data_IF_681559760915
#
_entry.id   IF_681559760915
#
_cell.length_a   1.000
_cell.length_b   1.000
_cell.length_c   1.000
_cell.angle_alpha   90.00
_cell.angle_beta   90.00
_cell.angle_gamma   90.00
#
_symmetry.space_group_name_H-M   'P 1'
#
loop_
_entity.id
_entity.type
_entity.pdbx_description
1 polymer ?
#
# COMPACT_ATOMS: atom_id res chain seq x y z
N UNK A 1 -18.95 49.26 3.71
CA UNK A 1 -20.40 49.63 3.88
C UNK A 1 -21.18 49.14 5.11
N UNK A 2 -20.89 48.04 5.71
CA UNK A 2 -21.73 47.40 7.21
C UNK A 2 -21.81 48.38 8.17
N UNK A 3 -20.90 48.72 8.29
CA UNK A 3 -20.39 49.80 10.00
C UNK A 3 -21.39 51.09 9.80
N UNK A 4 -21.64 51.74 8.44
CA UNK A 4 -22.54 52.90 8.06
C UNK A 4 -24.07 52.53 8.41
N UNK A 5 -24.61 51.29 7.92
CA UNK A 5 -26.08 50.55 8.28
C UNK A 5 -25.91 50.62 9.72
N UNK A 6 -25.19 49.81 9.95
CA UNK A 6 -25.04 49.32 11.75
C UNK A 6 -25.59 50.46 12.29
N UNK A 7 -24.91 51.84 12.24
CA UNK A 7 -24.65 52.84 13.11
C UNK A 7 -26.66 53.50 12.51
N UNK A 8 -27.05 53.82 11.29
CA UNK A 8 -28.29 53.93 11.04
C UNK A 8 -29.53 53.32 11.87
N UNK A 9 -29.27 52.04 11.79
CA UNK A 9 -30.12 50.98 12.63
C UNK A 9 -30.00 51.44 14.12
N UNK A 10 -29.19 51.61 14.66
CA UNK A 10 -29.16 52.09 15.98
C UNK A 10 -29.39 53.34 16.29
N UNK A 11 -29.23 54.06 15.38
CA UNK A 11 -29.86 55.40 15.12
C UNK A 11 -31.77 55.68 15.60
N UNK A 12 -31.94 55.05 14.72
CA UNK A 12 -33.49 55.05 14.32
C UNK A 12 -34.06 54.36 15.88
N UNK A 13 -33.40 53.26 16.08
CA UNK A 13 -33.74 52.55 17.64
C UNK A 13 -33.99 53.32 18.72
N UNK A 14 -33.04 54.12 18.58
CA UNK A 14 -32.91 55.30 20.13
C UNK A 14 -33.81 56.34 20.05
N UNK A 15 -33.99 56.84 18.33
CA UNK A 15 -34.41 58.07 17.89
C UNK A 15 -36.52 58.07 18.22
N UNK A 16 -36.84 56.51 18.59
CA UNK A 16 -37.90 56.41 18.96
C UNK A 16 -38.58 55.50 20.28
N UNK A 17 -37.22 55.65 21.26
CA UNK A 17 -37.43 55.54 22.38
C UNK A 17 -38.61 56.66 23.09
N UNK A 18 -38.67 57.54 23.10
CA UNK A 18 -39.79 58.81 23.71
C UNK A 18 -41.19 58.09 23.65
N UNK A 19 -41.69 57.59 22.77
CA UNK A 19 -43.43 56.41 23.04
C UNK A 19 -43.17 55.20 22.38
N UNK A 20 -42.45 54.49 23.68
CA UNK A 20 -42.96 52.99 24.04
C UNK A 20 -44.10 52.99 24.55
N UNK A 21 -44.97 52.41 24.18
CA UNK A 21 -46.18 51.29 24.45
C UNK A 21 -46.21 51.24 26.51
N UNK A 22 -46.95 51.69 26.68
CA UNK A 22 -46.67 50.75 28.05
C UNK A 22 -47.21 49.46 27.86
N UNK A 23 -46.07 48.63 27.63
CA UNK A 23 -46.09 46.80 27.16
C UNK A 23 -47.05 46.33 28.84
N UNK A 24 -48.02 45.60 28.52
CA UNK A 24 -48.37 45.13 29.38
C UNK A 24 -47.19 43.88 30.19
N UNK A 25 -47.52 44.04 31.54
CA UNK A 25 -46.34 43.42 32.22
C UNK A 25 -46.39 41.54 31.54
N UNK A 26 -47.59 41.27 31.18
CA UNK A 26 -47.59 39.93 30.45
C UNK A 26 -46.78 39.60 28.87
N UNK A 27 -46.64 40.81 28.31
CA UNK A 27 -45.42 40.84 27.19
C UNK A 27 -44.17 41.70 27.56
N UNK A 28 -43.97 41.80 28.47
CA UNK A 28 -42.30 42.53 29.23
C UNK A 28 -41.64 40.79 28.85
N UNK A 29 -42.77 39.88 30.10
CA UNK A 29 -42.37 38.84 30.59
C UNK A 29 -42.06 38.13 29.39
N UNK A 30 -42.83 37.89 28.41
CA UNK A 30 -42.46 36.89 27.14
C UNK A 30 -41.38 37.50 26.48
N UNK A 31 -40.76 38.60 26.03
CA UNK A 31 -40.07 39.26 25.64
C UNK A 31 -38.84 38.92 26.28
N UNK A 32 -38.73 38.67 27.98
CA UNK A 32 -37.41 38.66 28.48
C UNK A 32 -37.30 36.78 28.41
N UNK A 33 -38.47 36.58 28.53
CA UNK A 33 -37.92 34.65 28.05
C UNK A 33 -37.71 34.34 27.06
N UNK A 34 -38.06 35.26 25.66
CA UNK A 34 -37.48 34.83 24.49
C UNK A 34 -36.32 35.42 24.40
N UNK A 35 -35.75 36.62 24.78
CA UNK A 35 -34.58 36.96 24.89
C UNK A 35 -33.65 36.11 25.61
N UNK A 36 -33.81 35.45 26.80
CA UNK A 36 -33.47 34.28 27.42
C UNK A 36 -33.29 33.20 26.39
N UNK A 37 -34.72 32.67 26.60
CA UNK A 37 -34.50 31.71 25.06
C UNK A 37 -32.93 31.82 23.98
N UNK A 38 -33.37 32.51 23.01
CA UNK A 38 -32.27 33.36 22.29
C UNK A 38 -30.94 33.19 22.67
N UNK A 39 -30.77 33.89 24.12
CA UNK A 39 -29.33 33.86 24.80
C UNK A 39 -28.75 32.44 24.91
N UNK A 40 -29.44 31.65 25.22
CA UNK A 40 -28.96 30.22 25.20
C UNK A 40 -28.68 29.70 24.12
N UNK A 41 -29.85 29.86 23.39
CA UNK A 41 -29.01 29.65 21.75
C UNK A 41 -27.92 29.63 20.93
N UNK A 42 -27.64 30.77 21.33
CA UNK A 42 -26.49 31.45 20.79
C UNK A 42 -25.39 30.98 21.76
N UNK A 43 -25.55 30.84 23.10
CA UNK A 43 -24.88 30.15 23.63
C UNK A 43 -23.91 28.50 23.64
N UNK A 44 -25.27 28.12 23.09
CA UNK A 44 -24.89 26.69 22.81
C UNK A 44 -24.09 26.16 21.26
N UNK A 45 -24.89 27.59 20.31
CA UNK A 45 -23.94 27.11 19.04
C UNK A 45 -22.71 27.72 19.34
N UNK A 46 -22.30 28.99 20.61
CA UNK A 46 -20.76 29.02 20.22
C UNK A 46 -20.48 28.05 21.04
N UNK A 47 -20.59 27.28 21.61
CA UNK A 47 -19.68 26.11 22.05
C UNK A 47 -19.69 25.15 20.80
N UNK A 48 -20.76 24.77 20.41
CA UNK A 48 -20.79 23.84 19.19
C UNK A 48 -19.78 24.38 18.23
N UNK A 49 -19.48 25.45 17.64
CA UNK A 49 -18.91 26.41 16.80
C UNK A 49 -17.21 25.98 17.53
N UNK A 50 -17.00 25.88 18.66
CA UNK A 50 -15.96 25.65 19.62
C UNK A 50 -15.61 24.14 19.45
N UNK A 51 -16.29 23.32 20.11
CA UNK A 51 -16.00 21.95 19.15
C UNK A 51 -15.58 21.58 18.19
N UNK A 52 -16.22 22.64 17.05
CA UNK A 52 -16.12 22.05 16.09
C UNK A 52 -14.77 22.43 15.19
N UNK A 53 -14.47 23.77 15.96
CA UNK A 53 -12.93 24.02 15.85
C UNK A 53 -12.19 23.17 16.53
N UNK A 54 -12.07 23.02 17.61
CA UNK A 54 -11.56 22.13 17.94
C UNK A 54 -10.87 20.52 17.23
N UNK A 55 -12.14 20.14 16.75
CA UNK A 55 -11.79 18.57 15.82
C UNK A 55 -11.59 19.26 14.78
N UNK A 56 -11.49 20.50 14.14
CA UNK A 56 -10.64 20.79 12.85
C UNK A 56 -9.35 21.26 13.26
N UNK A 57 -8.88 21.37 14.44
CA UNK A 57 -7.51 21.67 14.94
C UNK A 57 -6.91 20.06 14.87
N UNK A 58 -7.63 19.12 15.79
CA UNK A 58 -7.22 17.67 15.42
C UNK A 58 -6.90 17.55 14.21
N UNK A 59 -8.26 17.25 13.51
CA UNK A 59 -7.79 16.53 12.13
C UNK A 59 -6.83 17.33 11.32
N UNK A 60 -6.16 18.64 11.60
CA UNK A 60 -4.84 19.02 10.84
C UNK A 60 -3.89 18.44 12.03
N UNK A 61 -4.03 18.26 13.06
CA UNK A 61 -2.86 17.80 13.47
C UNK A 61 -2.44 16.54 13.47
N UNK A 62 -3.59 15.44 13.04
CA UNK A 62 -3.32 14.07 12.60
C UNK A 62 -3.08 13.89 11.28
N UNK A 63 -3.58 14.88 10.07
CA UNK A 63 -2.99 15.16 8.89
C UNK A 63 -1.81 15.48 8.87
N UNK A 64 -0.99 15.93 9.87
CA UNK A 64 0.74 16.20 10.05
C UNK A 64 1.29 15.13 10.32
N UNK A 65 0.66 14.31 11.18
CA UNK A 65 0.98 12.77 11.99
C UNK A 65 1.33 11.86 10.66
N UNK A 66 0.21 12.28 9.78
CA UNK A 66 0.24 10.90 8.43
C UNK A 66 1.03 11.43 7.92
N UNK A 67 1.27 13.07 7.32
CA UNK A 67 2.14 12.90 6.63
C UNK A 67 3.80 12.71 6.84
N UNK A 68 4.04 12.53 8.18
CA UNK A 68 5.15 12.68 8.46
C UNK A 68 5.59 10.26 8.65
N UNK A 69 3.88 10.27 8.98
CA UNK A 69 4.26 8.63 8.77
C UNK A 69 4.65 8.59 7.24
N UNK A 70 4.16 8.95 6.46
CA UNK A 70 4.25 8.76 4.97
C UNK A 70 6.09 9.12 4.33
N UNK A 71 5.98 10.32 4.96
CA UNK A 71 7.47 10.40 4.60
C UNK A 71 8.60 9.52 5.36
N UNK A 72 8.12 8.93 6.27
CA UNK A 72 9.59 8.26 7.15
C UNK A 72 9.31 6.98 6.34
N UNK A 73 8.17 6.30 5.42
CA UNK A 73 7.86 5.41 5.06
C UNK A 73 8.66 5.11 3.68
N UNK A 74 8.68 6.46 3.13
CA UNK A 74 9.47 6.71 1.18
C UNK A 74 10.80 6.82 1.61
N UNK A 75 11.36 7.43 3.15
CA UNK A 75 12.64 7.08 3.11
C UNK A 75 13.13 5.58 3.73
N UNK A 76 12.52 4.58 4.01
CA UNK A 76 12.63 3.60 4.27
C UNK A 76 12.61 2.46 2.93
N UNK A 77 11.74 3.09 2.20
CA UNK A 77 11.11 2.28 0.86
C UNK A 77 12.99 2.86 -0.38
N UNK A 78 13.12 4.06 -0.17
CA UNK A 78 14.36 4.39 -0.97
C UNK A 78 15.50 3.28 0.02
N UNK A 79 15.52 3.48 0.99
CA UNK A 79 16.88 2.89 1.86
C UNK A 79 16.77 1.15 1.71
N UNK A 80 15.55 0.63 1.53
CA UNK A 80 15.58 -0.91 0.87
C UNK A 80 15.72 -0.77 -0.18
N UNK A 81 15.80 0.34 -1.51
CA UNK A 81 16.31 0.19 -2.56
C UNK A 81 17.56 0.66 -2.66
N UNK A 82 18.33 0.85 -1.83
CA UNK A 82 19.96 1.66 -1.62
C UNK A 82 20.32 0.05 -1.22
N UNK A 83 19.57 -0.49 -0.32
CA UNK A 83 20.45 -2.03 0.19
C UNK A 83 20.55 -3.21 -0.60
N UNK A 84 18.76 -3.28 -1.74
CA UNK A 84 18.87 -4.32 -2.77
C UNK A 84 19.98 -4.00 -3.41
N UNK A 85 19.39 -2.71 -4.08
CA UNK A 85 21.16 -2.37 -5.00
C UNK A 85 21.95 -2.52 -4.77
N UNK A 86 22.87 -2.41 -3.23
CA UNK A 86 24.11 -2.71 -2.71
C UNK A 86 23.83 -4.35 -2.71
N UNK A 87 22.88 -5.03 -2.22
CA UNK A 87 23.13 -6.61 -2.32
C UNK A 87 23.16 -6.89 -3.93
N UNK A 88 22.88 -6.51 -4.62
CA UNK A 88 22.53 -7.13 -6.10
C UNK A 88 23.71 -6.70 -6.41
N UNK A 89 24.58 -5.56 -6.58
CA UNK A 89 25.98 -5.11 -6.85
C UNK A 89 27.00 -6.13 -6.16
N UNK A 90 26.82 -6.33 -5.07
CA UNK A 90 27.58 -6.94 -4.00
C UNK A 90 27.73 -8.56 -4.72
N UNK A 91 26.47 -9.23 -4.79
CA UNK A 91 26.19 -10.30 -5.78
C UNK A 91 26.51 -10.43 -6.88
N UNK A 92 26.56 -9.37 -7.61
CA UNK A 92 27.27 -9.67 -8.89
C UNK A 92 28.90 -9.46 -8.84
N UNK A 93 29.67 -8.91 -7.59
CA UNK A 93 30.91 -8.72 -8.01
C UNK A 93 31.13 -10.06 -7.02
N UNK A 94 30.36 -10.24 -6.23
CA UNK A 94 30.54 -12.02 -5.39
C UNK A 94 30.42 -13.45 -6.53
N UNK A 95 29.80 -13.17 -7.63
CA UNK A 95 29.34 -13.95 -8.46
C UNK A 95 30.52 -14.17 -9.98
N UNK A 96 30.93 -12.92 -9.76
CA UNK A 96 32.05 -12.66 -11.10
C UNK A 96 33.38 -13.46 -10.43
N UNK A 97 33.56 -12.80 -8.95
CA UNK A 97 35.03 -13.82 -8.19
C UNK A 97 34.57 -15.30 -7.79
N UNK A 98 33.73 -15.76 -7.83
CA UNK A 98 33.28 -17.01 -7.74
C UNK A 98 33.49 -17.95 -8.99
N UNK A 99 33.22 -17.22 -10.12
CA UNK A 99 33.25 -17.68 -11.83
C UNK A 99 34.51 -17.78 -11.64
N UNK A 100 35.55 -16.58 -11.40
CA UNK A 100 36.76 -16.41 -11.46
C UNK A 100 37.58 -17.36 -10.35
N UNK A 101 37.10 -17.67 -9.57
CA UNK A 101 37.98 -18.78 -8.62
C UNK A 101 37.56 -20.23 -9.21
N UNK A 102 36.13 -20.47 -9.69
CA UNK A 102 35.84 -21.97 -10.27
C UNK A 102 36.62 -22.65 -11.75
N UNK A 103 37.01 -20.90 -12.71
CA UNK A 103 38.12 -21.19 -13.44
C UNK A 103 39.37 -21.49 -13.41
N UNK A 104 39.69 -20.77 -12.24
CA UNK A 104 40.78 -21.34 -11.77
C UNK A 104 41.32 -22.51 -10.75
N UNK A 105 40.90 -22.82 -10.11
CA UNK A 105 40.08 -24.70 -9.55
C UNK A 105 40.40 -25.40 -11.04
N UNK A 106 39.28 -25.27 -11.67
CA UNK A 106 39.21 -26.13 -13.32
C UNK A 106 40.92 -26.04 -13.73
N UNK A 107 41.27 -24.93 -14.20
CA UNK A 107 42.94 -24.88 -14.82
C UNK A 107 44.11 -25.65 -13.96
N UNK A 108 43.79 -25.07 -12.32
CA UNK A 108 44.77 -26.28 -11.64
C UNK A 108 44.33 -27.39 -11.87
N UNK A 109 43.30 -28.54 -11.22
CA UNK A 109 42.83 -29.63 -12.03
C UNK A 109 43.29 -29.92 -13.21
N UNK A 110 43.60 -29.08 -14.10
CA UNK A 110 43.66 -29.63 -15.48
C UNK A 110 45.29 -29.68 -15.89
N UNK A 111 45.92 -28.50 -15.04
CA UNK A 111 47.22 -28.55 -14.89
C UNK A 111 47.79 -30.00 -14.31
N UNK A 112 46.88 -30.22 -12.79
CA UNK A 112 47.77 -30.96 -12.11
C UNK A 112 47.36 -32.28 -12.86
N UNK A 113 46.24 -32.95 -13.46
CA UNK A 113 45.79 -33.79 -14.34
C UNK A 113 47.00 -34.35 -15.20
N UNK A 114 47.36 -33.70 -16.13
CA UNK A 114 48.21 -32.70 -17.24
C UNK A 114 49.65 -33.59 -16.17
N UNK A 115 49.87 -32.85 -15.34
CA UNK A 115 51.50 -33.40 -14.54
C UNK A 115 51.33 -34.62 -14.10
N UNK A 116 50.09 -35.54 -13.46
CA UNK A 116 50.10 -36.93 -13.60
C UNK A 116 49.68 -37.84 -14.39
N UNK A 117 49.06 -37.80 -15.18
CA UNK A 117 49.34 -38.47 -16.96
C UNK A 117 50.23 -38.58 -17.43
N UNK A 118 51.46 -37.49 -17.45
CA UNK A 118 52.45 -38.11 -18.37
C UNK A 118 52.40 -37.69 -19.60
N UNK A 119 50.97 -37.53 -20.12
CA UNK A 119 50.88 -37.27 -21.52
C UNK A 119 50.94 -35.51 -21.62
N UNK A 120 52.22 -35.58 -23.05
CA UNK A 120 52.57 -33.71 -23.48
C UNK A 120 51.07 -33.53 -23.84
N UNK A 121 50.52 -31.99 -23.34
CA UNK A 121 49.81 -31.17 -23.74
C UNK A 121 49.71 -30.88 -25.39
N UNK A 122 49.13 -31.95 -26.30
CA UNK A 122 49.10 -32.03 -27.28
C UNK A 122 47.18 -31.19 -27.66
N UNK A 123 47.40 -30.32 -27.92
CA UNK A 123 45.83 -30.01 -28.61
C UNK A 123 45.06 -30.94 -29.14
N UNK A 124 43.63 -31.00 -28.02
CA UNK A 124 42.93 -31.12 -28.66
C UNK A 124 42.14 -30.05 -29.34
N UNK A 125 42.01 -29.86 -30.70
CA UNK A 125 41.43 -28.56 -32.00
C UNK A 125 40.39 -28.00 -30.98
N UNK A 126 40.44 -26.68 -31.28
CA UNK A 126 39.39 -25.65 -31.38
C UNK A 126 38.20 -26.58 -32.10
N UNK A 127 37.64 -27.56 -31.35
CA UNK A 127 36.01 -27.86 -32.14
C UNK A 127 35.48 -26.55 -31.66
N UNK A 128 34.75 -25.61 -32.29
CA UNK A 128 33.65 -24.90 -32.24
C UNK A 128 32.68 -25.75 -31.68
N UNK A 129 32.15 -25.64 -30.45
CA UNK A 129 30.69 -26.36 -30.62
C UNK A 129 29.67 -25.27 -31.24
N UNK A 130 30.09 -26.32 -32.75
CA UNK A 130 28.60 -25.86 -33.56
C UNK A 130 27.49 -25.25 -32.79
N UNK A 131 26.95 -24.07 -33.55
CA UNK A 131 25.97 -23.74 -32.42
C UNK A 131 24.59 -24.70 -32.89
N UNK A 132 24.25 -25.59 -32.23
CA UNK A 132 23.08 -26.41 -32.22
C UNK A 132 22.29 -25.47 -31.53
N UNK A 133 20.97 -25.19 -32.31
CA UNK A 133 20.22 -24.21 -31.54
C UNK A 133 20.02 -23.95 -30.36
N UNK A 134 20.17 -22.73 -30.06
CA UNK A 134 20.46 -22.42 -28.76
C UNK A 134 19.13 -22.60 -27.92
N UNK A 135 18.89 -24.25 -27.28
CA UNK A 135 18.11 -24.14 -25.79
C UNK A 135 18.13 -22.93 -25.22
N UNK A 136 17.36 -21.90 -25.71
CA UNK A 136 16.77 -20.94 -24.58
C UNK A 136 16.63 -21.86 -23.23
N UNK A 137 17.83 -21.20 -22.64
CA UNK A 137 17.10 -22.11 -21.35
C UNK A 137 15.70 -21.96 -21.11
N UNK A 138 15.27 -23.19 -20.85
CA UNK A 138 14.00 -23.71 -21.15
C UNK A 138 13.46 -22.83 -19.68
N UNK A 139 13.26 -21.66 -19.49
CA UNK A 139 12.78 -20.66 -18.78
C UNK A 139 11.98 -21.17 -17.89
N UNK A 140 11.76 -21.95 -16.80
CA UNK A 140 11.15 -22.45 -15.79
C UNK A 140 10.16 -21.44 -15.49
N UNK A 141 8.53 -22.17 -15.89
CA UNK A 141 7.75 -20.79 -15.96
C UNK A 141 7.64 -19.98 -14.82
N UNK A 142 8.05 -19.05 -15.35
CA UNK A 142 7.92 -17.88 -14.26
C UNK A 142 6.99 -18.36 -13.19
N UNK A 143 6.90 -18.85 -11.98
CA UNK A 143 6.42 -19.26 -10.85
C UNK A 143 5.11 -17.64 -10.52
N UNK A 144 4.40 -18.10 -10.97
CA UNK A 144 3.19 -16.95 -11.29
C UNK A 144 2.96 -16.58 -9.58
N UNK A 145 3.95 -16.40 -8.46
CA UNK A 145 3.58 -16.51 -6.83
C UNK A 145 3.17 -14.77 -6.28
N UNK A 146 1.89 -14.42 -5.29
CA UNK A 146 1.76 -13.56 -4.76
C UNK A 146 1.23 -14.02 -3.74
N UNK A 147 0.43 -12.69 -3.05
CA UNK A 147 0.21 -13.11 -1.72
C UNK A 147 -1.10 -11.89 -1.47
N UNK A 148 -1.78 -12.78 -0.89
CA UNK A 148 -3.18 -11.86 0.08
C UNK A 148 -2.84 -10.58 0.68
N UNK A 149 -3.44 -9.17 -0.18
CA UNK A 149 -3.33 -8.20 0.52
C UNK A 149 -3.91 -7.58 1.59
N UNK A 150 -5.86 -8.14 0.98
CA UNK A 150 -6.63 -8.06 1.96
C UNK A 150 -7.98 -8.76 1.86
N UNK A 151 -8.60 -9.45 2.88
CA UNK A 151 -9.66 -10.00 2.78
C UNK A 151 -10.88 -9.55 3.26
N UNK A 152 -11.99 -9.08 2.03
CA UNK A 152 -13.55 -8.17 2.43
C UNK A 152 -14.54 -9.39 1.92
N UNK A 153 -14.74 -10.26 2.67
CA UNK A 153 -16.53 -10.48 2.38
C UNK A 153 -16.35 -11.29 1.21
N UNK A 154 -15.46 -12.02 1.45
CA UNK A 154 -15.90 -13.36 0.66
C UNK A 154 -14.88 -13.20 -0.73
N UNK A 155 -14.31 -11.91 -0.86
CA UNK A 155 -12.99 -11.66 -2.11
C UNK A 155 -11.71 -11.48 -1.50
N UNK A 156 -10.53 -11.73 -2.23
CA UNK A 156 -9.57 -11.58 -1.73
C UNK A 156 -8.34 -10.79 -2.50
N UNK A 157 -8.26 -9.28 -1.80
CA UNK A 157 -6.91 -8.80 -2.84
C UNK A 157 -5.72 -9.30 -3.05
N UNK A 158 -5.18 -9.36 -4.34
CA UNK A 158 -4.07 -10.13 -4.43
C UNK A 158 -2.81 -8.71 -5.13
N UNK A 159 -1.74 -8.98 -4.41
CA UNK A 159 -0.36 -8.84 -4.88
C UNK A 159 0.11 -8.93 -6.44
N UNK A 160 -0.83 -9.33 -7.09
CA UNK A 160 -0.35 -10.16 -8.55
C UNK A 160 -1.76 -9.62 -9.45
N UNK A 161 -0.76 -9.05 -10.49
CA UNK A 161 -1.82 -8.77 -12.30
C UNK A 161 -1.74 -8.97 -13.68
N UNK A 162 -1.68 -7.87 -14.09
CA UNK A 162 -1.35 -8.43 -15.49
C UNK A 162 0.04 -8.14 -15.87
N UNK A 163 0.94 -7.92 -15.17
CA UNK A 163 2.22 -7.77 -15.32
C UNK A 163 2.88 -9.43 -15.22
N UNK A 164 2.20 -10.15 -14.45
CA UNK A 164 2.20 -11.61 -14.25
C UNK A 164 1.60 -12.52 -15.12
N UNK A 165 1.11 -12.24 -15.59
CA UNK A 165 0.10 -12.73 -16.90
C UNK A 165 -1.15 -12.91 -16.27
N UNK A 166 -2.07 -12.90 -15.66
CA UNK A 166 -2.65 -12.79 -14.79
C UNK A 166 -4.26 -12.02 -15.29
N UNK A 167 -5.13 -12.76 -15.58
CA UNK A 167 -6.57 -12.05 -16.09
C UNK A 167 -7.69 -12.55 -15.60
N UNK A 168 -8.70 -12.33 -15.83
CA UNK A 168 -10.24 -12.24 -15.23
C UNK A 168 -10.40 -13.79 -15.42
N UNK A 169 -11.23 -14.64 -14.70
CA UNK A 169 -11.21 -16.39 -14.76
C UNK A 169 -9.62 -17.14 -14.64
N UNK A 170 -8.32 -16.35 -14.20
CA UNK A 170 -7.29 -17.24 -13.98
C UNK A 170 -7.51 -17.55 -12.50
N UNK A 171 -7.50 -19.37 -12.52
CA UNK A 171 -7.61 -19.80 -11.73
C UNK A 171 -6.25 -19.70 -10.30
N UNK A 172 -5.78 -19.90 -9.26
CA UNK A 172 -4.98 -19.95 -8.23
C UNK A 172 -5.43 -20.74 -7.11
N UNK A 173 -4.14 -21.01 -6.92
CA UNK A 173 -4.31 -22.37 -5.58
C UNK A 173 -3.90 -21.41 -3.96
N UNK A 174 -4.55 -21.13 -2.94
CA UNK A 174 -4.19 -20.33 -2.49
C UNK A 174 -3.10 -21.41 -0.74
N UNK A 175 -2.34 -20.97 -0.58
CA UNK A 175 -1.37 -21.36 0.90
C UNK A 175 -1.38 -20.80 1.86
N UNK A 176 -1.37 -21.19 2.76
CA UNK A 176 -0.92 -20.44 4.21
C UNK A 176 0.63 -20.00 4.21
N UNK A 177 0.81 -18.55 4.66
CA UNK A 177 2.09 -18.46 4.74
C UNK A 177 3.34 -18.61 5.40
N UNK A 178 2.47 -19.09 6.87
CA UNK A 178 3.10 -20.09 7.46
C UNK A 178 3.86 -21.38 7.33
N UNK A 179 3.36 -21.73 6.64
CA UNK A 179 3.32 -23.69 6.13
C UNK A 179 2.93 -23.50 4.51
N UNK A 180 3.66 -22.87 3.31
CA UNK A 180 3.27 -23.05 1.97
C UNK A 180 3.01 -24.64 1.66
N UNK A 181 3.32 -25.92 2.10
CA UNK A 181 2.94 -27.06 1.61
C UNK A 181 1.10 -27.13 1.93
N UNK A 182 0.54 -26.43 3.01
CA UNK A 182 -0.58 -25.86 3.38
C UNK A 182 -1.76 -25.43 2.53
N UNK A 183 -2.52 -26.32 1.72
CA UNK A 183 -3.59 -25.53 0.70
C UNK A 183 -4.44 -25.29 1.51
N UNK A 184 -4.69 -23.61 1.16
CA UNK A 184 -5.89 -22.81 2.23
C UNK A 184 -7.14 -23.32 0.96
N UNK A 185 -6.99 -23.47 0.00
CA UNK A 185 -8.07 -23.40 -1.17
C UNK A 185 -7.54 -23.18 -2.30
N UNK A 186 -9.02 -22.54 -3.12
CA UNK A 186 -8.87 -22.16 -4.49
C UNK A 186 -9.67 -20.98 -4.84
N UNK A 187 -8.77 -19.98 -5.52
CA UNK A 187 -9.57 -18.46 -5.79
C UNK A 187 -9.70 -18.26 -7.07
N UNK A 188 -10.41 -17.61 -7.51
CA UNK A 188 -10.48 -17.20 -9.26
C UNK A 188 -10.73 -15.72 -9.19
N UNK A 189 -9.67 -14.92 -9.88
CA UNK A 189 -9.35 -14.24 -10.52
C UNK A 189 -11.04 -13.28 -11.07
N UNK A 190 -11.81 -12.78 -10.05
CA UNK A 190 -12.67 -11.90 -10.81
C UNK A 190 -12.58 -10.24 -11.55
N UNK A 191 -11.51 -9.29 -11.17
CA UNK A 191 -11.19 -8.50 -12.17
C UNK A 191 -9.62 -8.22 -11.57
N UNK A 192 -9.33 -7.77 -12.65
CA UNK A 192 -7.37 -7.33 -12.64
C UNK A 192 -7.62 -5.71 -12.50
N UNK A 193 -6.99 -5.44 -11.55
CA UNK A 193 -7.61 -3.90 -10.96
C UNK A 193 -6.04 -3.48 -11.56
N UNK A 194 -4.87 -3.22 -11.57
CA UNK A 194 -3.66 -2.98 -12.31
C UNK A 194 -3.04 -3.46 -12.54
N UNK A 195 -1.47 -3.18 -13.12
CA UNK A 195 -0.40 -4.25 -13.35
C UNK A 195 0.23 -4.99 -12.06
N UNK A 196 0.19 -5.02 -11.46
CA UNK A 196 0.18 -5.77 -9.97
C UNK A 196 -0.89 -5.74 -8.87
N UNK A 197 -1.66 -5.88 -9.36
CA UNK A 197 -2.85 -6.43 -7.95
C UNK A 197 -4.43 -6.45 -9.12
N UNK A 198 -4.72 -7.52 -8.29
CA UNK A 198 -5.96 -8.07 -8.73
C UNK A 198 -7.26 -8.52 -7.77
N UNK A 199 -8.27 -8.44 -8.09
CA UNK A 199 -9.22 -8.94 -7.06
C UNK A 199 -9.86 -10.48 -7.49
N UNK A 200 -9.79 -11.48 -6.66
CA UNK A 200 -10.00 -12.60 -6.65
C UNK A 200 -11.53 -12.94 -5.45
N UNK A 201 -12.60 -13.76 -6.06
CA UNK A 201 -13.29 -15.16 -5.49
C UNK A 201 -12.65 -15.45 -5.15
N UNK A 202 -13.29 -16.82 -3.88
CA UNK A 202 -13.38 -17.45 -3.28
C UNK A 202 -13.71 -18.45 -3.89
N UNK A 203 -13.15 -19.65 -4.49
CA UNK A 203 -14.28 -20.48 -4.89
C UNK A 203 -14.19 -21.85 -4.61
N UNK A 204 -13.39 -22.12 -3.46
CA UNK A 204 -13.14 -23.42 -3.10
C UNK A 204 -12.35 -22.75 -1.57
N UNK A 205 -12.74 -23.47 -0.47
CA UNK A 205 -11.87 -23.27 1.26
C UNK A 205 -12.25 -24.63 1.32
N UNK A 206 -11.13 -25.06 2.02
CA UNK A 206 -10.69 -26.24 2.80
C UNK A 206 -11.17 -26.41 3.71
N UNK A 207 -11.63 -27.30 4.24
CA UNK A 207 -12.64 -27.03 6.18
C UNK A 207 -12.23 -26.47 7.09
N UNK A 208 -12.25 -25.64 7.89
CA UNK A 208 -11.81 -25.17 9.29
C UNK A 208 -10.39 -24.18 8.45
N UNK A 209 -10.07 -23.78 7.60
CA UNK A 209 -9.14 -23.14 7.17
C UNK A 209 -9.84 -21.24 6.28
N UNK A 210 -9.49 -20.18 6.64
CA UNK A 210 -9.53 -19.03 6.23
C UNK A 210 -8.57 -18.51 5.44
N UNK A 211 -8.60 -17.63 4.53
CA UNK A 211 -7.83 -17.00 3.68
C UNK A 211 -7.21 -15.23 5.05
N UNK A 212 -6.02 -15.49 5.22
CA UNK A 212 -5.74 -14.40 6.02
C UNK A 212 -4.40 -13.57 5.01
N UNK A 213 -4.40 -12.16 5.66
CA UNK A 213 -3.09 -11.29 5.01
C UNK A 213 -1.97 -12.54 4.81
N UNK A 214 -1.26 -11.97 3.55
CA UNK A 214 -0.19 -12.22 3.44
C UNK A 214 0.17 -13.93 3.06
N UNK A 215 -1.29 -14.94 3.01
CA UNK A 215 -1.34 -16.11 2.37
C UNK A 215 -0.54 -15.89 0.47
N UNK A 216 -0.29 -16.97 0.74
CA UNK A 216 0.67 -17.38 -0.56
C UNK A 216 -0.38 -18.14 -1.59
N UNK A 217 -0.40 -17.42 -2.92
CA UNK A 217 -1.11 -17.39 -4.35
C UNK A 217 0.00 -18.17 -5.20
N UNK A 218 0.12 -18.87 -5.64
CA UNK A 218 -0.04 -19.72 -6.65
C UNK A 218 -1.03 -19.91 -7.96
N UNK A 219 0.03 -19.87 -9.57
CA UNK A 219 -0.98 -20.36 -10.40
C UNK A 219 -1.51 -22.24 -10.17
N UNK A 220 -2.26 -22.59 -10.51
CA UNK A 220 -3.39 -24.13 -10.51
C UNK A 220 -2.51 -24.61 -11.70
#
# INVERSE_FOLDING_TARGET
MMRRMAMLVLFVVVGTASAWPKWKEDEQKYLDDHFQAIQEQVQALSTQIQGLNALLAELRQNQLQVQQVIVRQQRALQDLDQMASSIRLGSEENFATLKAAIEKVRNENQAAFSKLSGLPASQVAAGTPEMGPTQKPVAMPAVIQGYVTAVEGGNVMLDIGSAQGVHAGTRLALYKANDPSTRVGVLEVAQVTDTGNSKARIVTINAGLQPEFSDIVRVE
#
